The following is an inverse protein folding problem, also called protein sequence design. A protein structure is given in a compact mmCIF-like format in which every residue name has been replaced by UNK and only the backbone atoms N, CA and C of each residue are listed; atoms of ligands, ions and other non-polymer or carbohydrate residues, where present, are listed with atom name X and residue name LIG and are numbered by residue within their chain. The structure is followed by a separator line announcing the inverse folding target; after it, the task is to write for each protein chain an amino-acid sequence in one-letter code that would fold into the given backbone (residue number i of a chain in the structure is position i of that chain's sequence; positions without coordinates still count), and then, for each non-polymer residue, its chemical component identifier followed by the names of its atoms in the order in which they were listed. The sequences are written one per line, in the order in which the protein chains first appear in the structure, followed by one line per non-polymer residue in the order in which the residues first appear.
data_IF_264918533577
#
_entry.id   IF_264918533577
#
_cell.length_a   1.000
_cell.length_b   1.000
_cell.length_c   1.000
_cell.angle_alpha   90.00
_cell.angle_beta   90.00
_cell.angle_gamma   90.00
#
_symmetry.space_group_name_H-M   'P 1'
#
loop_
_entity.id
_entity.type
_entity.pdbx_description
1 polymer ?
#
# COMPACT_ATOMS: atom_id res chain seq x y z
N UNK A 1 4.63 -11.20 -5.80
CA UNK A 1 3.17 -10.07 -7.46
C UNK A 1 4.62 -9.12 -7.33
N UNK A 2 4.75 -8.98 -9.06
CA UNK A 2 5.99 -8.49 -9.69
C UNK A 2 5.14 -7.02 -10.46
N UNK A 3 5.66 -5.84 -10.38
CA UNK A 3 5.28 -4.85 -11.69
C UNK A 3 5.19 -5.58 -12.76
N UNK A 4 4.86 -5.41 -14.04
CA UNK A 4 5.19 -5.55 -16.09
C UNK A 4 6.30 -4.91 -16.08
N UNK A 5 6.50 -4.74 -17.39
CA UNK A 5 7.62 -4.02 -17.63
C UNK A 5 6.67 -3.35 -18.82
N UNK A 6 5.56 -3.31 -19.11
CA UNK A 6 4.55 -2.26 -20.31
C UNK A 6 3.80 -2.02 -18.70
N UNK A 7 3.65 -2.01 -17.69
CA UNK A 7 2.60 -1.08 -16.68
C UNK A 7 3.60 -0.74 -15.40
N UNK A 8 4.59 0.07 -15.47
CA UNK A 8 5.22 0.78 -14.54
C UNK A 8 4.68 1.61 -12.71
N UNK A 9 3.70 1.38 -13.49
CA UNK A 9 2.95 2.52 -12.44
C UNK A 9 1.98 1.88 -12.00
N UNK A 10 1.57 0.27 -11.66
CA UNK A 10 1.28 -0.27 -11.52
C UNK A 10 0.67 -1.28 -9.80
N UNK A 11 1.73 -0.45 -9.15
CA UNK A 11 1.98 -1.11 -7.78
C UNK A 11 0.73 -0.65 -6.88
N UNK A 12 0.08 -0.05 -7.10
CA UNK A 12 -1.41 -0.01 -6.05
C UNK A 12 -2.19 -0.79 -6.76
N UNK A 13 -2.52 -1.26 -8.02
CA UNK A 13 -3.33 -2.43 -8.74
C UNK A 13 -2.57 -3.70 -7.98
N UNK A 14 -1.37 -3.73 -7.74
CA UNK A 14 -0.68 -4.88 -7.10
C UNK A 14 -1.04 -5.10 -5.78
N UNK A 15 -1.49 -4.10 -5.23
CA UNK A 15 -1.27 -3.74 -3.52
C UNK A 15 -3.24 -4.42 -3.74
N UNK A 16 -4.58 -4.24 -4.21
CA UNK A 16 -5.68 -4.48 -4.44
C UNK A 16 -5.55 -5.73 -4.98
N UNK A 17 -4.93 -6.15 -5.95
CA UNK A 17 -4.82 -7.68 -6.28
C UNK A 17 -4.33 -8.84 -4.83
N UNK A 18 -3.31 -8.03 -4.41
CA UNK A 18 -3.16 -9.41 -3.05
C UNK A 18 -4.01 -9.41 -2.24
N UNK A 19 -4.57 -8.12 -1.90
CA UNK A 19 -5.72 -7.83 -1.02
C UNK A 19 -6.59 -8.57 -0.83
N UNK A 20 -7.16 -8.90 -2.36
CA UNK A 20 -8.39 -9.69 -2.99
C UNK A 20 -7.91 -11.00 -2.92
N UNK A 21 -6.59 -11.45 -3.65
CA UNK A 21 -6.28 -12.99 -3.69
C UNK A 21 -6.25 -13.59 -1.69
N UNK A 22 -5.77 -12.46 -0.52
CA UNK A 22 -5.90 -12.90 0.79
C UNK A 22 -7.51 -12.97 0.90
N UNK A 23 -8.31 -12.48 0.46
CA UNK A 23 -9.66 -12.91 0.59
C UNK A 23 -10.44 -14.02 0.02
N UNK A 24 -9.35 -14.75 -0.88
CA UNK A 24 -9.62 -15.79 -1.56
C UNK A 24 -10.52 -15.44 -2.92
N UNK A 25 -10.39 -14.39 -3.59
CA UNK A 25 -10.50 -13.48 -4.71
C UNK A 25 -9.17 -14.30 -5.60
N UNK A 26 -9.78 -14.69 -7.02
CA UNK A 26 -8.62 -15.21 -7.88
C UNK A 26 -8.99 -14.28 -8.92
N UNK A 27 -7.79 -13.21 -8.44
CA UNK A 27 -7.60 -11.44 -9.11
C UNK A 27 -6.11 -11.35 -9.58
N UNK A 28 -6.42 -10.74 -10.46
CA UNK A 28 -4.75 -10.37 -10.71
C UNK A 28 -5.12 -8.56 -10.69
N UNK A 29 -3.58 -8.52 -10.75
CA UNK A 29 -3.74 -6.77 -11.32
C UNK A 29 -4.14 -5.90 -12.53
N UNK A 30 -5.13 -5.23 -12.37
CA UNK A 30 -5.44 -4.19 -13.02
C UNK A 30 -4.05 -3.21 -13.58
N UNK A 31 -4.42 -2.54 -14.61
CA UNK A 31 -4.01 -0.97 -15.26
C UNK A 31 -4.22 0.14 -15.29
N UNK A 32 -3.79 1.33 -15.45
CA UNK A 32 -3.87 2.45 -16.30
C UNK A 32 -3.98 2.52 -17.79
N UNK A 33 -4.89 2.97 -18.29
CA UNK A 33 -4.52 2.89 -20.03
C UNK A 33 -3.71 3.88 -20.82
N UNK A 34 -3.64 4.83 -19.40
CA UNK A 34 -2.64 6.23 -19.77
C UNK A 34 -1.63 6.13 -19.02
N UNK A 35 -0.91 4.94 -18.22
CA UNK A 35 0.09 4.84 -18.17
C UNK A 35 0.88 5.51 -16.27
N UNK A 36 -0.14 5.82 -15.88
CA UNK A 36 -0.22 6.88 -14.53
C UNK A 36 -0.81 5.68 -13.53
N UNK A 37 -0.01 5.87 -12.08
CA UNK A 37 -0.62 5.39 -10.98
C UNK A 37 -2.24 5.52 -10.67
N UNK A 38 -2.72 4.57 -9.98
CA UNK A 38 -3.77 5.09 -9.30
C UNK A 38 -3.73 6.00 -8.47
N UNK A 39 -4.10 7.13 -8.15
CA UNK A 39 -4.61 7.50 -7.22
C UNK A 39 -5.10 7.04 -5.73
N UNK A 40 -4.23 7.92 -4.98
CA UNK A 40 -4.56 7.47 -3.38
C UNK A 40 -5.88 7.66 -2.86
N UNK A 41 -6.72 8.46 -2.88
CA UNK A 41 -8.36 8.50 -3.35
C UNK A 41 -8.95 7.62 -3.67
N UNK A 42 -8.79 7.32 -4.98
CA UNK A 42 -9.24 5.77 -5.68
C UNK A 42 -8.84 4.52 -4.92
N UNK A 43 -7.71 4.36 -4.18
CA UNK A 43 -7.36 2.73 -3.20
C UNK A 43 -8.36 2.91 -2.16
N UNK A 44 -8.48 4.24 -1.25
CA UNK A 44 -9.37 4.35 -0.11
C UNK A 44 -10.84 4.28 -0.53
N UNK A 45 -11.78 4.54 -1.77
CA UNK A 45 -12.74 4.50 -1.79
C UNK A 45 -12.77 2.70 -2.23
N UNK A 46 -12.21 1.81 -2.17
CA UNK A 46 -12.43 0.43 -2.56
C UNK A 46 -12.42 -0.12 -1.38
N UNK A 47 -12.35 0.67 -0.66
CA UNK A 47 -12.78 0.39 1.27
C UNK A 47 -13.84 0.82 1.98
N UNK A 48 -14.74 -0.01 2.69
CA UNK A 48 -15.34 1.00 3.81
C UNK A 48 -14.93 1.25 4.95
N UNK A 49 -14.41 2.74 5.18
CA UNK A 49 -14.06 3.11 6.08
C UNK A 49 -14.52 2.63 7.20
N UNK A 50 -13.65 3.12 8.00
CA UNK A 50 -14.15 2.56 9.95
C UNK A 50 -13.41 3.38 10.62
N UNK A 51 -14.26 4.09 11.67
CA UNK A 51 -13.78 5.06 12.50
C UNK A 51 -14.05 4.57 13.92
N UNK A 52 -12.82 4.94 14.51
CA UNK A 52 -12.54 4.43 15.95
C UNK A 52 -13.68 5.32 16.94
N UNK A 53 -13.43 4.66 18.68
CA UNK A 53 -14.52 5.44 19.50
C UNK A 53 -14.12 6.81 19.19
N UNK A 54 -13.27 6.98 18.77
CA UNK A 54 -12.60 8.95 19.37
C UNK A 54 -12.72 9.44 17.79
N UNK A 55 -13.94 9.24 16.76
CA UNK A 55 -13.61 9.76 15.64
C UNK A 55 -12.74 9.97 15.23
N UNK A 56 -11.51 8.79 15.21
CA UNK A 56 -10.35 8.57 13.79
C UNK A 56 -10.35 8.06 13.10
N UNK A 57 -10.53 8.55 11.45
CA UNK A 57 -10.31 7.59 10.62
C UNK A 57 -9.20 6.70 10.57
N UNK A 58 -9.15 5.39 10.08
CA UNK A 58 -8.72 4.01 9.63
C UNK A 58 -7.72 4.81 8.47
N UNK A 59 -7.37 5.66 8.00
CA UNK A 59 -6.42 6.04 6.68
C UNK A 59 -5.90 7.60 7.05
N UNK A 60 -4.59 6.79 7.77
CA UNK A 60 -3.69 7.37 8.20
C UNK A 60 -2.77 8.40 7.40
N UNK A 61 -1.98 9.35 8.04
CA UNK A 61 -0.97 9.74 7.47
C UNK A 61 -0.52 10.73 8.22
N UNK A 62 1.62 10.54 7.98
CA UNK A 62 2.05 11.10 9.11
C UNK A 62 2.91 11.20 8.34
N UNK A 63 4.40 12.50 8.62
CA UNK A 63 5.02 13.37 7.77
C UNK A 63 6.26 12.67 8.81
N UNK A 64 7.56 13.34 8.50
CA UNK A 64 8.55 12.91 8.85
C UNK A 64 9.23 11.34 9.43
N UNK A 65 8.48 10.59 8.35
CA UNK A 65 8.87 9.25 8.25
C UNK A 65 10.14 9.20 7.07
N UNK A 66 11.02 9.15 7.87
CA UNK A 66 12.68 8.47 7.10
C UNK A 66 13.58 7.90 6.86
N UNK A 67 13.22 6.64 7.54
CA UNK A 67 12.97 5.26 7.38
C UNK A 67 12.32 4.29 7.94
N UNK A 68 12.94 3.10 7.14
CA UNK A 68 12.02 2.33 7.39
C UNK A 68 12.15 1.59 9.08
N UNK A 69 12.95 1.80 9.64
CA UNK A 69 12.79 1.79 10.98
C UNK A 69 11.62 2.63 11.58
N UNK A 70 11.61 3.72 11.20
CA UNK A 70 10.32 4.75 11.87
C UNK A 70 8.98 3.86 10.78
N UNK A 71 8.91 3.62 9.96
CA UNK A 71 7.94 3.32 9.26
C UNK A 71 7.35 1.59 9.96
N UNK A 72 8.43 1.00 10.22
CA UNK A 72 8.35 -0.45 10.81
C UNK A 72 7.20 -0.15 11.87
N UNK A 73 7.93 1.16 13.04
CA UNK A 73 7.64 1.16 14.37
C UNK A 73 6.07 1.91 14.10
N UNK A 74 5.73 2.74 13.22
CA UNK A 74 4.37 2.88 13.10
C UNK A 74 3.53 1.76 12.62
N UNK A 75 3.32 0.80 11.77
CA UNK A 75 2.83 -0.02 11.78
C UNK A 75 2.81 -1.52 12.85
N UNK A 76 4.07 -1.11 13.79
CA UNK A 76 4.07 -2.38 14.64
C UNK A 76 2.76 -2.15 15.87
N UNK A 77 2.52 -1.00 15.97
CA UNK A 77 1.11 -0.88 16.71
C UNK A 77 -0.07 -1.67 16.60
N UNK A 78 0.13 -2.32 14.90
CA UNK A 78 -1.61 -3.12 14.61
C UNK A 78 -0.98 -4.75 15.35
N UNK A 79 -2.50 -5.25 15.29
CA UNK A 79 -1.98 -6.42 15.95
C UNK A 79 -1.39 -7.56 14.91
N UNK A 80 -0.66 -8.68 15.15
CA UNK A 80 -0.05 -9.85 14.42
C UNK A 80 -1.31 -10.31 13.40
N UNK A 81 -0.96 -10.65 12.63
CA UNK A 81 -2.08 -11.10 11.72
C UNK A 81 -2.30 -10.02 10.33
N UNK A 82 -2.56 -8.82 11.20
CA UNK A 82 -3.01 -7.48 10.60
C UNK A 82 -2.14 -7.77 8.90
N UNK A 83 -2.56 -7.06 7.77
CA UNK A 83 -1.92 -6.52 6.56
C UNK A 83 -2.22 -5.05 6.47
N UNK A 84 -1.94 -4.77 5.44
CA UNK A 84 -2.45 -3.29 4.43
C UNK A 84 -1.86 -2.66 3.77
N UNK A 85 -1.86 -1.16 3.59
CA UNK A 85 -1.23 -0.44 2.50
C UNK A 85 -0.31 0.23 3.38
N UNK A 86 0.37 0.87 2.11
CA UNK A 86 1.49 1.76 2.90
C UNK A 86 1.95 2.90 1.63
N UNK A 87 2.20 3.74 1.67
CA UNK A 87 2.98 4.33 0.26
C UNK A 87 3.55 5.68 1.04
N UNK A 88 4.81 6.04 -0.29
CA UNK A 88 5.36 7.32 0.27
C UNK A 88 6.09 7.66 -1.17
N UNK A 89 6.56 8.83 -0.96
CA UNK A 89 7.78 9.38 -2.24
C UNK A 89 8.84 9.09 -1.85
N UNK A 90 9.59 8.52 -2.60
CA UNK A 90 10.80 8.27 -3.38
C UNK A 90 11.87 8.73 -4.32
N UNK A 91 12.68 9.27 -3.67
CA UNK A 91 13.44 10.09 -4.55
C UNK A 91 14.88 9.54 -4.75
N UNK A 92 14.95 9.64 -6.14
CA UNK A 92 16.75 8.98 -7.05
C UNK A 92 16.88 9.62 -7.44
N UNK A 93 17.90 10.60 -7.44
CA UNK A 93 18.36 11.56 -7.79
C UNK A 93 17.29 13.00 -8.12
N UNK A 94 17.41 13.24 -9.48
CA UNK A 94 16.31 14.24 -9.63
C UNK A 94 14.86 13.93 -9.46
N UNK A 95 14.91 12.23 -10.17
CA UNK A 95 13.56 11.64 -10.24
C UNK A 95 12.35 11.23 -8.67
N UNK A 96 11.34 11.89 -8.95
CA UNK A 96 10.23 11.44 -7.15
C UNK A 96 9.23 10.64 -7.85
N UNK A 97 9.16 9.66 -6.90
CA UNK A 97 8.25 8.52 -7.33
C UNK A 97 7.14 8.86 -6.34
N UNK A 98 6.00 8.40 -6.08
CA UNK A 98 4.96 7.86 -5.35
C UNK A 98 4.87 6.08 -5.61
N UNK A 99 5.01 5.28 -4.33
CA UNK A 99 5.36 3.96 -4.53
C UNK A 99 4.05 3.70 -3.20
N UNK A 100 3.68 2.89 -3.66
CA UNK A 100 2.39 1.82 -2.87
C UNK A 100 3.29 0.51 -2.65
N UNK A 101 3.19 -0.33 -1.21
CA UNK A 101 3.30 -1.10 -0.96
C UNK A 101 2.11 -2.16 0.49
N UNK A 102 2.58 -3.45 0.51
CA UNK A 102 1.35 -3.86 0.94
C UNK A 102 2.39 -3.89 1.95
N UNK A 103 2.09 -4.64 3.38
CA UNK A 103 2.78 -4.69 4.64
C UNK A 103 2.10 -5.66 5.56
N UNK A 104 2.30 -6.46 5.62
CA UNK A 104 1.85 -7.91 7.12
C UNK A 104 3.02 -7.82 8.39
N UNK A 105 1.34 -7.74 9.26
CA UNK A 105 2.66 -8.42 10.41
C UNK A 105 2.60 -10.05 11.03
N UNK A 106 3.17 -10.68 11.17
CA UNK A 106 3.18 -12.16 11.93
C UNK A 106 4.37 -12.24 12.58
N UNK A 107 4.11 -12.37 13.84
CA UNK A 107 4.80 -12.90 14.91
C UNK A 107 5.58 -11.59 15.68
N UNK A 108 5.03 -10.82 15.86
CA UNK A 108 5.58 -9.37 16.17
C UNK A 108 6.47 -8.56 15.11
N UNK A 109 6.46 -9.07 14.12
CA UNK A 109 7.42 -8.90 12.73
C UNK A 109 6.65 -7.83 11.71
N UNK A 110 7.07 -7.12 11.06
CA UNK A 110 6.53 -6.13 10.08
C UNK A 110 7.30 -6.56 8.56
N UNK A 111 6.37 -6.71 7.90
CA UNK A 111 7.02 -7.14 6.48
C UNK A 111 6.85 -6.10 5.49
N UNK A 112 7.42 -6.24 4.49
CA UNK A 112 6.74 -5.31 2.91
C UNK A 112 6.97 -5.82 2.13
N UNK A 113 6.04 -5.87 1.08
CA UNK A 113 6.09 -5.86 -0.05
C UNK A 113 6.07 -4.84 -1.30
N UNK A 114 6.83 -5.13 -2.10
CA UNK A 114 7.07 -3.75 -2.74
C UNK A 114 6.31 -3.98 -4.02
N UNK A 115 6.00 -5.30 -4.49
CA UNK A 115 5.56 -5.69 -5.78
C UNK A 115 6.22 -5.58 -6.74
N UNK A 116 7.74 -5.79 -6.67
CA UNK A 116 8.74 -5.79 -7.66
C UNK A 116 9.22 -6.88 -7.31
N UNK A 117 9.81 -7.41 -6.26
CA UNK A 117 10.42 -8.33 -5.69
C UNK A 117 10.86 -8.37 -4.31
N UNK A 118 9.55 -8.00 -3.57
CA UNK A 118 8.84 -8.62 -2.06
C UNK A 118 10.28 -8.44 -0.79
N UNK A 119 11.84 -8.27 -1.40
CA UNK A 119 12.85 -7.99 -0.38
C UNK A 119 13.34 -6.65 -0.31
N UNK A 120 12.80 -5.59 -1.07
CA UNK A 120 13.76 -4.49 -1.32
C UNK A 120 13.09 -3.17 -1.03
N UNK A 121 12.06 -3.60 0.40
CA UNK A 121 11.70 -2.20 1.14
C UNK A 121 12.87 -1.67 1.73
N UNK A 122 13.85 -2.13 2.41
CA UNK A 122 15.09 -1.55 3.29
C UNK A 122 15.58 -0.84 1.86
N UNK A 123 15.86 -0.74 1.20
CA UNK A 123 16.80 -0.21 -0.05
C UNK A 123 15.53 0.97 -0.35
N UNK A 124 14.50 0.69 -1.08
CA UNK A 124 13.30 1.71 -1.08
C UNK A 124 13.51 3.01 0.22
N UNK A 125 13.48 2.53 1.15
CA UNK A 125 12.84 3.35 2.43
C UNK A 125 14.64 4.20 2.03
N UNK A 126 15.37 4.13 2.20
CA UNK A 126 16.96 5.22 1.70
C UNK A 126 17.00 5.86 0.97
N UNK A 127 15.63 5.85 0.18
CA UNK A 127 15.61 7.24 -0.53
C UNK A 127 13.86 7.44 -0.71
N UNK A 128 12.88 7.42 0.82
CA UNK A 128 11.64 8.05 1.37
C UNK A 128 12.20 9.44 1.66
N UNK A 129 11.23 10.27 1.27
CA UNK A 129 11.40 11.81 1.11
C UNK A 129 10.30 12.02 2.77
N UNK A 130 10.84 12.83 3.44
CA UNK A 130 10.62 12.47 4.78
C UNK A 130 9.39 14.09 5.12
N UNK A 131 9.71 15.13 4.23
CA UNK A 131 8.91 15.91 3.70
C UNK A 131 7.45 15.42 2.92
N UNK A 132 7.36 14.57 2.75
CA UNK A 132 5.85 14.32 2.06
C UNK A 132 5.48 13.24 3.30
N UNK A 133 4.06 13.01 2.89
CA UNK A 133 3.29 12.42 3.72
C UNK A 133 3.60 10.56 3.62
N UNK A 134 3.50 10.16 4.29
CA UNK A 134 3.60 8.40 4.40
C UNK A 134 2.19 8.14 5.01
N UNK A 135 1.48 7.59 4.18
CA UNK A 135 0.09 7.30 4.10
C UNK A 135 0.10 5.67 4.43
N UNK A 136 -0.65 4.68 5.51
CA UNK A 136 -0.57 3.76 5.80
C UNK A 136 -2.06 3.46 6.63
N UNK A 137 -2.62 2.21 6.11
CA UNK A 137 -3.94 1.69 6.67
C UNK A 137 -3.88 0.34 6.69
N UNK A 138 -4.70 -0.22 7.66
CA UNK A 138 -5.16 -1.64 8.11
C UNK A 138 -5.93 -1.99 7.52
N UNK A 139 -5.91 -2.71 6.38
CA UNK A 139 -6.86 -3.40 5.15
C UNK A 139 -7.72 -4.83 5.70
N UNK A 140 -7.12 -5.86 6.26
CA UNK A 140 -7.45 -7.32 6.64
C UNK A 140 -9.06 -7.17 7.72
N UNK A 141 -9.50 -5.72 7.98
CA UNK A 141 -10.33 -5.72 8.99
C UNK A 141 -11.92 -4.83 7.96
N UNK A 142 -11.13 -4.75 7.05
CA UNK A 142 -12.01 -3.43 6.32
C UNK A 142 -12.51 -4.32 5.36
N UNK A 143 -14.13 -3.87 4.72
CA UNK A 143 -15.07 -4.17 4.12
C UNK A 143 -14.60 -3.81 2.77
N UNK A 144 -14.63 -4.20 1.44
CA UNK A 144 -13.96 -4.04 0.04
C UNK A 144 -16.04 -3.31 -0.45
N UNK A 145 -15.22 -2.11 -0.87
CA UNK A 145 -16.48 -1.96 -1.97
C UNK A 145 -16.27 -1.95 -3.39
N UNK A 146 -17.03 -3.63 -3.49
CA UNK A 146 -16.93 -4.36 -4.31
C UNK A 146 -17.05 -3.71 -6.22
N UNK A 147 -17.72 -2.56 -6.57
CA UNK A 147 -18.13 -1.93 -7.24
C UNK A 147 -17.01 -0.90 -7.81
N UNK A 148 -16.37 -0.19 -6.79
CA UNK A 148 -14.81 0.39 -6.59
C UNK A 148 -13.62 -0.20 -6.99
N UNK A 149 -13.99 -1.68 -6.39
CA UNK A 149 -12.61 -2.75 -6.19
C UNK A 149 -12.52 -3.18 -7.07
N UNK A 150 -13.55 -3.71 -8.19
CA UNK A 150 -13.24 -4.27 -9.60
C UNK A 150 -12.83 -3.78 -10.85
N UNK A 151 -12.93 -2.25 -10.47
CA UNK A 151 -12.36 -1.53 -11.13
C UNK A 151 -11.20 -1.69 -11.72
N UNK A 152 -10.26 -1.78 -11.09
CA UNK A 152 -8.44 -1.72 -10.58
C UNK A 152 -7.99 -3.56 -10.49
N UNK A 153 -8.75 -4.38 -10.73
CA UNK A 153 -8.53 -5.87 -11.05
C UNK A 153 -8.80 -6.46 -12.28
N UNK A 154 -8.34 -8.17 -12.11
CA UNK A 154 -8.88 -8.53 -13.05
C UNK A 154 -9.11 -9.84 -12.82
N UNK A 155 -10.37 -10.35 -13.34
CA UNK A 155 -10.84 -11.99 -12.78
C UNK A 155 -10.15 -13.41 -13.70
#
# INVERSE_FOLDING_TARGET
MKHTEDHPNDCTNIFLAFEGRCRGKDVTPGWQENGEGLPYHEVIACFKEKVDNMGNSCFKERKNVDSLEKATSILNRYPDGSRGYVSGQFVYGEAKYTHAMSWTKENGKVSFGDGINGTNAGRAFEHINPDEPFKYFRSDDLEIQDDNYMKHVRA
#
